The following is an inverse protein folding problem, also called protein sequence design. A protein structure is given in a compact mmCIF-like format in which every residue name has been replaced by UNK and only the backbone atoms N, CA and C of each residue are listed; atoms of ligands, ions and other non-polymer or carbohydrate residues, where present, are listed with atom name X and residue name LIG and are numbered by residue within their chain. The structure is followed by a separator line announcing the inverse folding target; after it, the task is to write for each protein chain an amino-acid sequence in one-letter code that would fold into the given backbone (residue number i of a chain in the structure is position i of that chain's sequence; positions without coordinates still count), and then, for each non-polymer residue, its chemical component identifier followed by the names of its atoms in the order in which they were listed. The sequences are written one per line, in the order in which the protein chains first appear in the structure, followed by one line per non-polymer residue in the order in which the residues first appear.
data_IF_638365853839
#
_entry.id   IF_638365853839
#
_cell.length_a   1.000
_cell.length_b   1.000
_cell.length_c   1.000
_cell.angle_alpha   90.00
_cell.angle_beta   90.00
_cell.angle_gamma   90.00
#
_symmetry.space_group_name_H-M   'P 1'
#
loop_
_entity.id
_entity.type
_entity.pdbx_description
1 polymer ?
#
# COMPACT_ATOMS: atom_id res chain seq x y z
N UNK A 1 -27.33 8.94 55.47
CA UNK A 1 -28.57 9.15 56.11
C UNK A 1 -28.98 10.42 56.38
N UNK A 2 -30.13 11.22 56.51
CA UNK A 2 -31.10 11.57 55.41
C UNK A 2 -31.10 13.05 55.74
N UNK A 3 -32.08 13.76 54.55
CA UNK A 3 -33.29 14.45 54.49
C UNK A 3 -33.45 15.24 53.20
N UNK A 4 -34.33 14.94 52.91
CA UNK A 4 -35.27 15.51 51.39
C UNK A 4 -36.12 16.59 51.39
N UNK A 5 -35.87 17.37 50.80
CA UNK A 5 -37.39 18.35 50.24
C UNK A 5 -37.73 18.51 49.15
N UNK A 6 -38.64 17.95 48.77
CA UNK A 6 -39.41 18.40 46.57
C UNK A 6 -40.02 19.96 47.39
N UNK A 7 -40.67 20.58 46.73
CA UNK A 7 -42.04 20.65 46.33
C UNK A 7 -42.24 21.64 44.52
N UNK A 8 -43.14 21.65 44.33
CA UNK A 8 -43.60 21.78 42.62
C UNK A 8 -43.66 23.26 42.48
N UNK A 9 -44.20 23.77 41.06
CA UNK A 9 -45.44 24.51 40.74
C UNK A 9 -45.04 24.24 39.02
N UNK A 10 -46.92 24.13 37.92
CA UNK A 10 -46.73 24.15 37.14
C UNK A 10 -47.89 25.10 36.88
N UNK A 11 -47.87 25.90 35.96
CA UNK A 11 -48.88 26.73 35.43
C UNK A 11 -49.06 26.50 34.24
N UNK A 12 -50.29 26.03 33.46
CA UNK A 12 -50.44 26.30 31.87
C UNK A 12 -51.62 27.31 32.06
N UNK A 13 -51.71 28.06 30.97
CA UNK A 13 -52.79 29.08 30.52
C UNK A 13 -53.13 29.59 28.93
N UNK A 14 -53.43 28.43 28.66
CA UNK A 14 -54.12 28.89 26.90
C UNK A 14 -55.35 29.75 26.47
N UNK A 15 -55.43 30.76 25.97
CA UNK A 15 -56.67 30.63 25.11
C UNK A 15 -56.53 31.95 23.67
N UNK A 16 -57.16 31.22 22.46
CA UNK A 16 -57.61 31.90 21.65
C UNK A 16 -57.50 33.11 21.08
N UNK A 17 -57.76 33.28 19.29
CA UNK A 17 -58.17 34.37 18.50
C UNK A 17 -58.96 35.20 18.03
N UNK A 18 -59.51 36.29 17.55
CA UNK A 18 -59.52 36.04 16.06
C UNK A 18 -59.34 37.69 15.42
N UNK A 19 -58.46 37.52 14.09
CA UNK A 19 -59.13 37.96 13.18
C UNK A 19 -58.66 39.64 12.93
N UNK A 20 -57.72 39.33 11.04
CA UNK A 20 -57.35 40.45 10.25
C UNK A 20 -57.62 41.72 10.12
N UNK A 21 -56.66 42.63 9.34
CA UNK A 21 -56.19 42.39 8.06
C UNK A 21 -54.42 42.98 7.93
N UNK A 22 -54.67 42.88 6.60
CA UNK A 22 -53.21 42.99 5.47
C UNK A 22 -52.74 44.35 5.41
N UNK A 23 -51.33 45.01 4.85
CA UNK A 23 -50.05 44.76 4.41
C UNK A 23 -49.19 45.83 5.03
N UNK A 24 -47.87 45.83 4.62
CA UNK A 24 -47.11 45.24 4.03
C UNK A 24 -45.56 44.73 3.97
N UNK A 25 -45.19 43.73 3.11
CA UNK A 25 -43.62 43.54 3.19
C UNK A 25 -42.68 44.16 1.94
N UNK A 26 -41.76 43.83 2.11
CA UNK A 26 -40.99 42.64 1.94
C UNK A 26 -39.24 42.33 2.91
N UNK A 27 -39.39 41.10 2.87
CA UNK A 27 -38.21 40.40 2.69
C UNK A 27 -37.17 40.10 4.14
N UNK A 28 -37.50 38.67 4.32
CA UNK A 28 -36.13 38.11 5.14
C UNK A 28 -36.74 36.67 5.56
N UNK A 29 -36.98 35.49 4.58
CA UNK A 29 -37.11 34.19 5.08
C UNK A 29 -37.44 33.39 3.94
N UNK A 30 -36.28 32.44 3.72
CA UNK A 30 -36.42 30.90 3.30
C UNK A 30 -37.34 30.59 2.25
N UNK A 31 -36.99 29.74 1.22
CA UNK A 31 -37.75 28.65 0.38
C UNK A 31 -38.45 29.17 -0.81
N UNK A 32 -37.56 28.48 -1.79
CA UNK A 32 -38.20 29.08 -2.81
C UNK A 32 -39.15 28.15 -3.60
N UNK A 33 -40.74 28.32 -3.56
CA UNK A 33 -41.66 27.69 -4.48
C UNK A 33 -41.98 28.38 -5.44
N UNK A 34 -41.68 27.71 -6.49
CA UNK A 34 -42.16 28.36 -7.91
C UNK A 34 -42.82 27.11 -8.58
N UNK A 35 -44.48 27.46 -8.84
CA UNK A 35 -44.99 26.36 -9.22
C UNK A 35 -45.19 27.33 -10.48
N UNK A 36 -44.59 27.05 -11.85
CA UNK A 36 -45.08 27.15 -12.91
C UNK A 36 -44.79 26.21 -14.10
N UNK A 37 -45.15 25.95 -15.17
CA UNK A 37 -44.46 25.05 -15.97
C UNK A 37 -43.60 24.37 -16.48
N UNK A 38 -42.84 25.94 -16.67
CA UNK A 38 -41.43 26.41 -17.29
C UNK A 38 -40.40 27.42 -16.28
N UNK A 39 -40.75 27.26 -15.18
CA UNK A 39 -39.59 28.20 -14.05
C UNK A 39 -38.44 27.08 -13.45
N UNK A 40 -37.26 27.19 -14.00
CA UNK A 40 -36.13 26.07 -12.69
C UNK A 40 -35.84 26.85 -12.35
N UNK A 41 -36.59 26.81 -10.43
CA UNK A 41 -36.34 26.93 -9.37
C UNK A 41 -35.94 25.36 -8.80
N UNK A 42 -35.42 24.96 -8.67
CA UNK A 42 -34.73 24.23 -10.26
C UNK A 42 -35.86 23.83 -11.10
N UNK A 43 -37.43 24.17 -10.51
CA UNK A 43 -38.79 23.50 -11.23
C UNK A 43 -39.05 23.50 -12.53
N UNK A 44 -38.39 22.61 -13.55
CA UNK A 44 -38.63 22.28 -14.52
C UNK A 44 -38.90 20.26 -14.21
N UNK A 45 -40.65 20.14 -14.26
CA UNK A 45 -41.27 18.89 -13.73
C UNK A 45 -41.21 17.91 -15.83
N UNK A 46 -39.47 18.31 -16.18
CA UNK A 46 -39.40 17.08 -17.24
C UNK A 46 -38.88 15.78 -16.98
N UNK A 47 -39.75 14.84 -17.44
CA UNK A 47 -38.56 13.21 -17.07
C UNK A 47 -37.83 13.13 -17.99
N UNK A 48 -36.55 12.92 -16.55
CA UNK A 48 -35.60 12.77 -17.12
C UNK A 48 -33.98 13.17 -16.51
N UNK A 49 -34.50 14.93 -15.83
CA UNK A 49 -33.18 15.08 -15.48
C UNK A 49 -33.09 15.29 -14.10
N UNK A 50 -32.49 14.71 -13.36
CA UNK A 50 -31.87 15.05 -11.95
C UNK A 50 -30.91 16.57 -11.92
N UNK A 51 -31.01 17.42 -10.92
CA UNK A 51 -30.45 18.75 -10.98
C UNK A 51 -29.08 19.01 -11.29
N UNK A 52 -28.15 19.73 -12.26
CA UNK A 52 -27.28 20.16 -12.91
C UNK A 52 -27.20 20.75 -14.36
N UNK A 53 -26.94 22.45 -14.40
CA UNK A 53 -27.30 22.98 -15.70
C UNK A 53 -26.37 22.02 -16.60
N UNK A 54 -27.10 21.87 -17.36
CA UNK A 54 -26.56 21.62 -18.97
C UNK A 54 -27.79 20.70 -19.90
N UNK A 55 -28.43 21.24 -20.88
CA UNK A 55 -29.17 20.42 -22.10
C UNK A 55 -28.18 20.06 -22.93
N UNK A 56 -27.54 18.67 -23.09
CA UNK A 56 -27.02 18.08 -23.80
C UNK A 56 -26.88 16.68 -23.70
N UNK A 57 -27.19 15.67 -24.65
CA UNK A 57 -27.31 14.41 -24.36
C UNK A 57 -26.15 14.09 -24.07
N UNK A 58 -25.81 13.84 -22.56
CA UNK A 58 -24.48 13.12 -22.32
C UNK A 58 -24.16 13.66 -20.87
N UNK A 59 -25.50 14.70 -20.50
CA UNK A 59 -25.05 14.95 -18.83
C UNK A 59 -23.87 14.20 -17.59
N UNK A 60 -23.18 14.80 -17.59
CA UNK A 60 -22.23 14.61 -16.30
C UNK A 60 -22.12 15.89 -15.19
N UNK A 61 -23.01 15.55 -14.51
CA UNK A 61 -23.21 16.84 -13.18
C UNK A 61 -21.47 16.55 -11.88
N UNK A 62 -21.44 17.13 -11.73
CA UNK A 62 -20.18 17.69 -11.06
C UNK A 62 -19.23 17.84 -11.45
N UNK A 63 -19.10 20.10 -10.89
CA UNK A 63 -18.06 21.09 -10.29
C UNK A 63 -17.04 20.78 -9.47
N UNK A 64 -16.22 19.77 -10.00
CA UNK A 64 -15.23 19.40 -9.05
C UNK A 64 -13.64 19.40 -9.43
N UNK A 65 -13.02 20.58 -8.96
CA UNK A 65 -11.56 20.78 -9.44
C UNK A 65 -10.98 19.55 -8.81
N UNK A 66 -10.88 18.72 -8.76
CA UNK A 66 -10.32 16.90 -8.07
C UNK A 66 -9.73 16.32 -9.36
N UNK A 67 -9.21 15.87 -10.12
CA UNK A 67 -8.92 14.72 -10.84
C UNK A 67 -9.59 13.53 -10.05
N UNK A 68 -10.93 13.50 -10.15
CA UNK A 68 -11.54 12.87 -9.74
C UNK A 68 -13.34 12.73 -9.71
N UNK A 69 -13.72 12.69 -10.57
CA UNK A 69 -14.66 12.76 -11.03
C UNK A 69 -15.96 11.52 -10.13
N UNK A 70 -17.19 12.19 -10.43
CA UNK A 70 -17.93 10.50 -9.27
C UNK A 70 -17.87 9.42 -10.74
N UNK A 71 -16.79 8.87 -10.78
CA UNK A 71 -17.03 7.53 -11.78
C UNK A 71 -16.09 6.83 -11.26
N UNK A 72 -16.15 5.78 -10.45
CA UNK A 72 -15.65 4.77 -10.11
C UNK A 72 -14.21 4.06 -11.29
N UNK A 73 -13.36 4.69 -12.21
CA UNK A 73 -12.09 4.76 -12.60
C UNK A 73 -11.09 4.85 -12.05
N UNK A 74 -11.29 5.16 -10.77
CA UNK A 74 -9.87 4.81 -9.67
C UNK A 74 -9.42 3.65 -9.59
N UNK A 75 -8.68 3.16 -9.30
CA UNK A 75 -7.73 2.07 -9.02
C UNK A 75 -6.66 2.64 -7.82
N UNK A 76 -6.97 1.66 -6.62
CA UNK A 76 -6.29 1.50 -5.30
C UNK A 76 -5.58 0.25 -4.99
N UNK A 77 -4.83 -0.30 -5.47
CA UNK A 77 -3.94 -0.96 -4.69
C UNK A 77 -3.06 -0.88 -3.53
N UNK A 78 -2.80 -2.31 -2.56
CA UNK A 78 -2.28 -2.45 -1.49
C UNK A 78 -1.52 -3.66 -2.12
N UNK A 79 -0.36 -3.72 -1.93
CA UNK A 79 0.54 -5.02 -1.85
C UNK A 79 2.42 -4.14 -1.86
N UNK A 80 2.68 -5.50 -2.51
CA UNK A 80 4.41 -5.57 -2.46
C UNK A 80 4.64 -5.12 -4.49
N UNK A 81 5.68 -3.93 -4.10
CA UNK A 81 6.20 -3.78 -5.68
C UNK A 81 6.94 -4.95 -6.00
N UNK A 82 6.65 -5.64 -7.23
CA UNK A 82 7.52 -7.02 -7.12
C UNK A 82 8.54 -7.03 -8.05
N UNK A 83 8.25 -5.45 -8.93
CA UNK A 83 9.10 -5.29 -10.74
C UNK A 83 9.47 -4.23 -10.71
N UNK A 84 10.42 -3.95 -11.55
CA UNK A 84 10.23 -2.39 -11.90
C UNK A 84 10.81 -2.35 -13.42
N UNK A 85 10.43 -1.35 -14.12
CA UNK A 85 10.32 -0.41 -15.25
C UNK A 85 9.35 0.65 -15.44
N UNK A 86 8.04 -0.08 -15.47
CA UNK A 86 6.71 0.25 -14.30
C UNK A 86 6.79 -0.26 -12.98
N UNK A 87 6.28 0.12 -12.02
CA UNK A 87 6.27 -1.15 -11.14
C UNK A 87 4.88 -1.75 -11.11
N UNK A 88 5.29 -2.81 -10.68
CA UNK A 88 4.36 -4.20 -10.53
C UNK A 88 3.85 -4.41 -9.12
N UNK A 89 2.45 -4.31 -8.86
CA UNK A 89 1.84 -4.54 -7.54
C UNK A 89 1.04 -5.45 -7.89
N UNK A 90 0.63 -6.43 -7.01
CA UNK A 90 -0.47 -7.60 -7.47
C UNK A 90 -0.69 -7.95 -8.78
N UNK A 91 0.17 -8.52 -9.56
CA UNK A 91 0.53 -8.87 -10.68
C UNK A 91 0.18 -7.86 -11.32
N UNK A 92 -0.76 -6.26 -11.37
CA UNK A 92 -0.87 -5.47 -12.30
C UNK A 92 0.02 -4.35 -12.23
N UNK A 93 0.46 -3.97 -13.49
CA UNK A 93 1.55 -2.63 -14.25
C UNK A 93 0.59 -1.46 -13.76
N UNK A 94 1.44 -1.09 -13.21
CA UNK A 94 1.21 0.75 -13.02
C UNK A 94 2.63 1.61 -13.43
N UNK A 95 1.94 2.08 -14.70
CA UNK A 95 2.99 3.07 -15.29
C UNK A 95 3.20 4.29 -14.20
N UNK A 96 4.63 4.69 -13.71
CA UNK A 96 5.14 6.19 -13.41
C UNK A 96 5.03 7.04 -14.30
N UNK A 97 4.53 8.13 -13.90
CA UNK A 97 4.71 9.08 -14.62
C UNK A 97 5.00 10.79 -14.04
N UNK A 98 5.85 11.74 -15.00
CA UNK A 98 6.39 12.64 -14.09
C UNK A 98 5.40 13.26 -12.79
N UNK A 99 4.23 13.37 -13.16
CA UNK A 99 2.91 13.97 -11.85
C UNK A 99 2.96 12.81 -10.91
N UNK A 100 3.42 11.45 -10.98
CA UNK A 100 3.21 10.75 -9.53
C UNK A 100 3.84 11.33 -8.42
N UNK A 101 3.45 11.35 -7.45
CA UNK A 101 3.69 11.99 -5.70
C UNK A 101 4.07 10.63 -5.35
N UNK A 102 5.13 10.87 -4.59
CA UNK A 102 5.65 9.19 -3.73
C UNK A 102 5.92 9.92 -2.08
N UNK A 103 5.79 9.12 -1.27
CA UNK A 103 6.27 9.46 0.24
C UNK A 103 6.68 7.93 0.61
N UNK A 104 7.51 8.03 1.34
CA UNK A 104 7.81 6.97 2.71
C UNK A 104 7.52 7.51 3.98
N UNK A 105 6.66 6.44 4.41
CA UNK A 105 6.02 6.87 5.81
C UNK A 105 5.79 8.03 6.38
N UNK A 106 4.90 8.78 4.89
CA UNK A 106 4.45 10.18 5.21
C UNK A 106 5.26 11.22 5.08
N UNK A 107 6.60 10.97 4.89
CA UNK A 107 7.78 12.14 4.43
C UNK A 107 7.71 11.55 2.81
N UNK A 108 7.41 13.34 1.98
CA UNK A 108 7.96 13.41 0.82
C UNK A 108 9.13 13.10 -0.09
N UNK A 109 9.05 11.66 -0.98
CA UNK A 109 9.94 11.09 -1.70
C UNK A 109 10.20 11.31 -3.25
N UNK A 110 10.85 10.14 -3.97
CA UNK A 110 10.97 10.14 -5.06
C UNK A 110 10.88 8.85 -5.79
N UNK A 111 10.99 8.01 -7.03
CA UNK A 111 10.97 7.06 -7.92
C UNK A 111 11.81 6.07 -7.10
N UNK A 112 13.16 7.30 -6.45
CA UNK A 112 14.46 6.40 -6.83
C UNK A 112 14.37 5.74 -4.95
N UNK A 113 13.25 6.11 -4.26
CA UNK A 113 12.65 5.45 -2.91
C UNK A 113 12.35 4.45 -2.91
N UNK A 114 11.98 4.20 -4.37
CA UNK A 114 11.07 2.83 -4.41
C UNK A 114 11.80 1.33 -4.41
N UNK A 115 11.77 0.31 -3.81
CA UNK A 115 12.38 -0.67 -4.11
C UNK A 115 11.54 -2.07 -3.81
N UNK A 116 12.23 -2.96 -4.31
CA UNK A 116 11.84 -4.39 -4.43
C UNK A 116 11.50 -5.18 -3.04
N UNK A 117 10.05 -5.26 -2.95
CA UNK A 117 9.78 -5.65 -1.66
C UNK A 117 8.98 -5.10 -1.25
N UNK A 118 8.89 -3.20 -1.49
CA UNK A 118 8.17 -2.48 -0.92
C UNK A 118 7.23 -3.22 -0.91
N UNK A 119 6.59 -2.70 0.63
CA UNK A 119 4.96 -2.31 0.66
C UNK A 119 4.09 -1.02 0.79
N UNK A 120 3.50 -0.65 -0.54
CA UNK A 120 3.01 -0.02 -1.06
C UNK A 120 1.60 0.33 -1.13
N UNK A 121 0.81 1.18 -0.75
CA UNK A 121 -0.28 2.11 -1.17
C UNK A 121 -0.14 2.93 -2.57
N UNK A 122 -0.70 2.43 -3.85
CA UNK A 122 -0.89 3.06 -5.29
C UNK A 122 -2.05 3.46 -5.26
N UNK A 123 -2.88 4.62 -5.56
CA UNK A 123 -3.25 5.05 -6.28
C UNK A 123 -3.39 5.48 -7.62
N UNK A 124 -4.19 4.90 -8.37
CA UNK A 124 -3.93 4.78 -10.02
C UNK A 124 -5.43 5.83 -10.77
N UNK A 125 -5.26 6.50 -11.89
CA UNK A 125 -6.62 6.18 -12.73
C UNK A 125 -6.19 5.42 -13.83
N UNK A 126 -7.56 4.55 -14.07
CA UNK A 126 -7.76 3.50 -14.86
C UNK A 126 -8.14 4.54 -16.46
N UNK A 127 -7.14 5.11 -17.32
CA UNK A 127 -7.56 5.68 -18.65
C UNK A 127 -6.77 4.56 -19.91
N UNK A 128 -7.66 3.59 -19.96
CA UNK A 128 -6.91 2.63 -20.93
C UNK A 128 -5.88 1.85 -20.03
N UNK A 129 -4.75 2.27 -19.47
CA UNK A 129 -3.48 2.09 -18.77
C UNK A 129 -3.63 2.75 -17.42
N UNK A 130 -3.09 1.84 -16.45
CA UNK A 130 -3.16 2.05 -15.04
C UNK A 130 -1.60 3.31 -14.51
N UNK A 131 -2.64 4.47 -14.63
CA UNK A 131 -1.15 5.52 -14.52
C UNK A 131 -0.94 5.71 -12.89
N UNK A 132 0.09 5.60 -12.28
CA UNK A 132 0.16 5.84 -10.93
C UNK A 132 0.11 7.37 -10.37
N UNK A 133 -0.90 7.71 -9.48
CA UNK A 133 -0.78 9.46 -9.35
C UNK A 133 -0.30 9.12 -7.94
N UNK A 134 -0.07 8.36 -7.08
CA UNK A 134 0.42 8.79 -5.70
C UNK A 134 0.94 7.16 -5.37
N UNK A 135 2.28 6.79 -4.73
CA UNK A 135 3.10 6.04 -4.55
C UNK A 135 3.44 6.25 -3.11
N UNK A 136 2.54 5.53 -1.87
CA UNK A 136 3.26 5.97 -0.78
C UNK A 136 3.92 4.20 -0.39
N UNK A 137 5.24 4.00 -0.21
CA UNK A 137 5.94 3.00 1.00
C UNK A 137 5.38 3.51 2.28
N UNK A 138 5.21 1.83 2.83
CA UNK A 138 4.98 2.32 4.27
C UNK A 138 5.83 0.80 5.26
N UNK A 139 6.83 1.43 5.43
CA UNK A 139 7.38 0.26 6.08
C UNK A 139 6.55 0.23 7.96
N UNK A 140 6.75 -1.44 8.06
CA UNK A 140 6.12 -2.31 9.08
C UNK A 140 6.73 -1.48 10.45
N UNK A 141 7.95 -1.47 10.32
CA UNK A 141 8.56 -1.56 11.44
C UNK A 141 10.24 -1.07 10.69
N UNK A 142 11.00 0.30 11.60
CA UNK A 142 11.74 0.28 11.76
C UNK A 142 12.84 0.87 13.38
N UNK A 143 13.81 0.46 13.31
CA UNK A 143 14.58 0.06 14.55
C UNK A 143 15.65 -0.63 14.92
N UNK A 144 16.02 -0.99 15.78
CA UNK A 144 17.32 -1.73 16.05
C UNK A 144 17.23 -3.18 16.34
N UNK A 145 17.91 -4.04 15.09
CA UNK A 145 17.29 -5.92 15.77
C UNK A 145 18.07 -5.92 17.04
N UNK A 146 17.07 -6.56 18.14
CA UNK A 146 17.26 -6.94 19.29
C UNK A 146 18.14 -8.19 19.73
N UNK A 147 17.62 -9.19 18.50
CA UNK A 147 17.59 -10.55 18.20
C UNK A 147 17.82 -10.99 16.12
N UNK A 148 18.77 -12.02 16.42
CA UNK A 148 19.23 -12.84 14.77
C UNK A 148 18.82 -13.99 14.88
N UNK A 149 17.63 -14.74 14.49
CA UNK A 149 18.25 -16.27 14.45
C UNK A 149 18.44 -16.13 12.90
N UNK A 150 19.38 -17.02 12.72
CA UNK A 150 20.08 -16.52 10.87
C UNK A 150 19.19 -18.18 10.36
N UNK A 151 19.29 -18.79 11.18
CA UNK A 151 18.40 -20.16 10.79
C UNK A 151 17.32 -20.26 10.60
N UNK A 152 16.34 -19.76 11.12
CA UNK A 152 14.74 -19.44 10.79
C UNK A 152 14.54 -18.26 10.06
N UNK A 153 15.68 -17.66 9.97
CA UNK A 153 15.64 -16.44 8.85
C UNK A 153 14.44 -15.07 9.92
N UNK A 154 14.99 -14.76 11.27
CA UNK A 154 14.19 -14.29 11.71
C UNK A 154 14.76 -13.13 13.03
N UNK A 155 14.07 -12.08 12.62
CA UNK A 155 14.49 -11.07 13.94
C UNK A 155 13.24 -10.54 14.64
N UNK A 156 14.11 -9.91 15.84
CA UNK A 156 13.57 -9.28 16.68
C UNK A 156 13.72 -7.67 16.48
N UNK A 157 12.61 -6.83 16.66
CA UNK A 157 12.75 -5.04 16.70
C UNK A 157 11.40 -4.63 17.35
N UNK A 158 11.74 -3.95 18.73
CA UNK A 158 10.62 -3.59 19.20
C UNK A 158 10.16 -4.68 20.02
N UNK A 159 10.26 -6.00 19.73
CA UNK A 159 9.65 -7.25 20.58
C UNK A 159 8.79 -7.67 19.54
N UNK A 160 8.66 -6.76 18.39
CA UNK A 160 7.88 -7.46 16.91
C UNK A 160 9.23 -9.22 16.14
N UNK A 161 8.20 -9.66 16.13
CA UNK A 161 9.04 -11.01 15.17
C UNK A 161 8.47 -10.51 14.12
N UNK A 162 9.96 -10.74 13.09
CA UNK A 162 9.69 -10.43 12.43
C UNK A 162 10.33 -11.52 11.12
N UNK A 163 9.62 -12.18 10.16
CA UNK A 163 10.05 -13.30 9.75
C UNK A 163 10.15 -13.22 7.97
N UNK A 164 11.62 -13.72 7.38
CA UNK A 164 12.07 -13.31 6.06
C UNK A 164 11.83 -14.83 5.53
N UNK A 165 11.35 -14.80 4.08
CA UNK A 165 10.98 -15.82 3.02
C UNK A 165 12.30 -16.04 2.77
N UNK A 166 12.34 -17.14 1.88
CA UNK A 166 13.46 -17.42 0.91
C UNK A 166 13.76 -16.22 0.00
N UNK A 167 13.90 -15.69 -0.27
CA UNK A 167 13.33 -14.58 -1.40
C UNK A 167 13.23 -13.45 -0.97
N UNK A 168 13.16 -12.55 0.83
CA UNK A 168 12.83 -11.87 0.97
C UNK A 168 14.23 -11.23 0.63
N UNK A 169 14.19 -10.01 0.02
CA UNK A 169 15.62 -9.11 -0.39
C UNK A 169 15.81 -8.16 0.72
N UNK A 170 17.40 -8.61 0.88
CA UNK A 170 17.83 -7.69 2.28
C UNK A 170 18.90 -6.88 1.50
N UNK A 171 18.88 -5.82 2.12
CA UNK A 171 19.82 -4.08 0.86
C UNK A 171 20.77 -3.46 2.00
N UNK A 172 21.65 -2.89 1.54
CA UNK A 172 21.81 -1.55 1.68
C UNK A 172 21.40 -0.41 1.96
N UNK A 173 21.11 0.23 2.46
CA UNK A 173 20.70 1.84 2.56
C UNK A 173 21.44 2.61 1.43
N UNK A 174 21.14 3.72 0.63
CA UNK A 174 22.14 4.61 -0.45
C UNK A 174 22.93 3.25 -0.98
N UNK A 175 22.54 2.48 -1.13
CA UNK A 175 23.14 0.88 -2.31
C UNK A 175 22.33 0.15 -2.66
N UNK A 176 23.17 0.07 -4.11
CA UNK A 176 22.08 -1.35 -4.75
C UNK A 176 22.70 -2.66 -4.56
N UNK A 177 23.60 -2.65 -3.11
CA UNK A 177 24.58 -3.46 -2.27
C UNK A 177 23.32 -4.83 -2.08
N UNK A 178 23.15 -5.91 -2.38
CA UNK A 178 22.53 -6.62 -1.71
C UNK A 178 23.29 -7.48 -0.50
N UNK A 179 22.67 -7.85 0.53
CA UNK A 179 23.19 -8.67 1.66
C UNK A 179 22.39 -10.40 1.97
N UNK A 180 23.36 -11.16 2.11
CA UNK A 180 22.78 -12.38 3.10
C UNK A 180 22.27 -11.95 4.12
N UNK A 181 21.00 -12.69 4.54
CA UNK A 181 20.68 -12.91 5.43
C UNK A 181 21.27 -12.62 6.85
N UNK A 182 22.31 -13.80 6.86
CA UNK A 182 23.14 -14.22 7.21
C UNK A 182 24.24 -13.23 8.13
N UNK A 183 24.16 -12.13 7.18
CA UNK A 183 24.85 -10.41 7.51
C UNK A 183 24.01 -9.66 8.41
N UNK A 184 23.15 -10.06 9.03
CA UNK A 184 22.32 -8.81 9.80
C UNK A 184 22.69 -9.80 11.16
N UNK A 185 22.88 -8.82 11.96
CA UNK A 185 22.98 -8.40 13.27
C UNK A 185 22.36 -8.11 14.23
N UNK A 186 22.29 -8.46 15.40
CA UNK A 186 22.00 -7.82 16.64
C UNK A 186 22.71 -6.20 16.95
N UNK A 187 22.00 -4.99 17.06
CA UNK A 187 22.21 -3.70 16.79
C UNK A 187 22.57 -3.15 15.37
N UNK A 188 22.15 -4.03 14.77
CA UNK A 188 21.84 -2.98 13.24
C UNK A 188 21.01 -2.32 13.26
N UNK A 189 20.52 -1.14 12.38
CA UNK A 189 19.34 -0.71 12.55
C UNK A 189 18.99 -0.73 11.10
N UNK A 190 17.52 -1.20 11.18
CA UNK A 190 16.63 -1.77 9.52
C UNK A 190 15.66 -0.89 9.33
N UNK A 191 15.25 -1.07 8.18
CA UNK A 191 13.88 -0.24 7.65
C UNK A 191 13.38 -2.06 7.15
N UNK A 192 12.28 -2.27 7.69
CA UNK A 192 11.10 -3.43 7.69
C UNK A 192 10.02 -3.18 6.57
N UNK A 193 9.87 -3.58 5.15
CA UNK A 193 8.56 -3.54 4.42
C UNK A 193 8.10 -5.00 4.95
N UNK A 194 6.62 -5.03 5.60
CA UNK A 194 6.17 -6.27 5.89
C UNK A 194 4.71 -6.14 5.75
N UNK A 195 4.60 -7.47 5.90
CA UNK A 195 2.98 -7.78 6.15
C UNK A 195 2.15 -8.29 7.02
N UNK A 196 1.70 -7.12 7.90
CA UNK A 196 0.81 -8.00 9.62
C UNK A 196 0.21 -9.29 9.30
N UNK A 197 0.88 -10.31 10.17
CA UNK A 197 -0.12 -11.46 10.45
C UNK A 197 -0.98 -11.59 11.70
N UNK A 198 -0.89 -10.12 12.66
CA UNK A 198 -1.47 -10.08 13.71
C UNK A 198 -0.38 -10.42 14.69
N UNK A 199 -0.90 -9.80 15.87
CA UNK A 199 -0.31 -10.05 17.69
C UNK A 199 1.35 -10.16 17.37
N UNK A 200 1.96 -8.86 16.87
CA UNK A 200 3.14 -8.68 16.41
C UNK A 200 3.74 -9.60 15.80
N UNK A 201 3.47 -10.16 14.90
CA UNK A 201 4.31 -11.55 14.06
C UNK A 201 3.81 -10.65 12.93
N UNK A 202 5.16 -10.62 11.72
CA UNK A 202 5.35 -9.77 10.60
C UNK A 202 5.85 -10.74 9.49
N UNK A 203 5.92 -10.83 8.05
CA UNK A 203 6.55 -11.20 7.20
C UNK A 203 7.01 -10.55 6.39
N UNK A 204 8.34 -10.26 6.18
CA UNK A 204 9.09 -9.39 5.77
C UNK A 204 8.98 -9.52 3.96
N UNK A 205 8.64 -8.34 3.65
CA UNK A 205 8.52 -8.36 1.63
C UNK A 205 9.83 -7.67 1.48
N UNK A 206 10.57 -6.95 2.12
CA UNK A 206 12.10 -6.37 1.80
C UNK A 206 12.67 -6.01 3.54
N UNK A 207 13.72 -6.09 3.46
CA UNK A 207 14.91 -5.60 4.40
C UNK A 207 15.88 -4.54 3.90
N UNK A 208 16.06 -3.59 4.68
CA UNK A 208 16.69 -2.45 4.61
C UNK A 208 17.73 -2.58 5.77
N UNK A 209 19.17 -2.20 5.49
CA UNK A 209 20.23 -1.93 6.77
C UNK A 209 20.31 -0.57 6.58
N UNK A 210 19.76 0.18 7.41
CA UNK A 210 20.33 1.44 7.34
C UNK A 210 21.49 2.02 7.48
N UNK A 211 21.83 0.81 8.35
CA UNK A 211 22.73 1.58 9.60
C UNK A 211 23.86 -0.24 10.44
N UNK A 212 24.95 -0.21 10.05
CA UNK A 212 25.37 -1.54 11.05
C UNK A 212 25.40 -1.54 12.23
N UNK A 213 25.58 -2.07 13.45
CA UNK A 213 25.44 -1.81 14.86
C UNK A 213 26.58 -1.12 15.44
N UNK A 214 27.38 -1.25 14.84
CA UNK A 214 29.17 -0.56 14.73
C UNK A 214 29.07 1.04 14.65
N UNK A 215 28.32 1.45 13.99
CA UNK A 215 28.29 2.62 13.21
C UNK A 215 27.24 3.58 12.83
N UNK A 216 25.99 2.95 13.34
CA UNK A 216 24.88 3.18 13.61
C UNK A 216 25.03 4.61 14.84
N UNK A 217 24.27 6.34 14.19
CA UNK A 217 24.71 7.27 14.94
C UNK A 217 23.84 7.34 16.41
N UNK A 218 23.91 8.28 17.24
CA UNK A 218 23.32 8.28 18.50
C UNK A 218 22.15 8.47 18.73
N UNK A 219 21.62 9.23 17.50
CA UNK A 219 20.19 9.37 17.47
C UNK A 219 19.56 8.21 16.00
N UNK A 220 18.80 7.50 16.17
CA UNK A 220 18.43 6.65 14.85
C UNK A 220 16.72 6.52 14.90
N UNK A 221 16.11 6.50 13.55
CA UNK A 221 14.78 6.44 13.72
C UNK A 221 13.68 5.26 14.52
N UNK A 222 12.75 5.67 14.78
CA UNK A 222 11.60 4.62 15.80
C UNK A 222 10.51 4.84 14.80
N UNK A 223 10.14 3.35 14.37
CA UNK A 223 8.74 3.70 13.44
C UNK A 223 7.88 2.23 13.91
N UNK A 224 7.06 2.17 14.14
CA UNK A 224 6.17 0.62 14.73
C UNK A 224 4.58 1.35 13.60
N UNK A 225 4.43 0.12 12.69
CA UNK A 225 2.91 0.21 12.58
C UNK A 225 2.34 -0.65 13.30
N UNK A 226 0.81 -0.63 13.38
CA UNK A 226 0.13 -1.90 14.15
C UNK A 226 -1.68 -1.51 14.71
N UNK A 227 -2.01 -2.57 15.19
CA UNK A 227 -2.90 -1.81 15.91
C UNK A 227 -3.12 -1.39 17.28
N UNK A 228 -4.14 -0.67 18.47
CA UNK A 228 -3.72 -0.68 19.28
C UNK A 228 -4.65 -1.73 20.40
N UNK A 229 -3.54 -2.55 20.80
CA UNK A 229 -3.97 -3.78 21.83
C UNK A 229 -4.44 -3.33 22.99
N UNK A 230 -3.49 -2.34 23.80
CA UNK A 230 -4.01 -1.63 25.28
C UNK A 230 -3.27 -0.42 25.48
N UNK A 231 -4.24 0.46 26.34
CA UNK A 231 -3.84 1.67 26.33
C UNK A 231 -4.14 1.77 28.02
N UNK A 232 -2.40 2.22 28.47
CA UNK A 232 -2.25 2.54 30.33
C UNK A 232 -2.16 3.54 30.37
N UNK A 233 -3.25 4.74 30.36
CA UNK A 233 -3.02 6.43 30.76
C UNK A 233 -2.44 6.43 32.17
N UNK A 234 -2.25 5.72 33.16
CA UNK A 234 -2.02 5.92 34.31
C UNK A 234 -0.51 5.69 34.32
N UNK A 235 -0.22 4.76 33.99
CA UNK A 235 1.21 4.34 32.98
C UNK A 235 2.06 5.22 32.02
N UNK A 236 1.42 5.89 31.26
CA UNK A 236 2.04 6.65 30.08
C UNK A 236 2.25 5.78 29.18
N UNK A 237 1.37 4.43 28.90
CA UNK A 237 1.89 3.23 28.05
C UNK A 237 0.92 2.91 27.07
N UNK A 238 1.49 2.77 26.06
CA UNK A 238 1.02 2.53 25.03
C UNK A 238 1.17 0.95 24.52
N UNK A 239 0.22 0.00 23.93
CA UNK A 239 0.77 -1.30 23.51
C UNK A 239 0.31 -1.56 22.27
N UNK A 240 1.16 -1.81 21.38
CA UNK A 240 1.25 -2.15 19.93
C UNK A 240 1.64 -3.23 19.54
N UNK A 241 0.93 -4.62 18.58
CA UNK A 241 1.29 -5.79 18.96
C UNK A 241 2.13 -6.65 20.32
N UNK A 242 3.38 -6.93 20.01
CA UNK A 242 4.00 -7.19 21.12
C UNK A 242 4.66 -6.08 22.23
N UNK A 243 4.56 -5.16 21.35
CA UNK A 243 5.26 -3.87 22.05
C UNK A 243 4.50 -2.94 22.89
N UNK A 244 5.17 -2.56 24.46
CA UNK A 244 5.31 -1.90 24.92
C UNK A 244 5.61 -0.60 25.10
N UNK A 245 5.20 0.26 24.92
CA UNK A 245 5.78 1.83 24.42
C UNK A 245 5.15 3.15 25.76
N UNK A 246 6.57 3.54 26.43
CA UNK A 246 6.17 4.42 26.85
C UNK A 246 6.44 5.91 26.39
N UNK A 247 5.16 6.59 26.84
CA UNK A 247 4.29 7.79 25.70
C UNK A 247 4.34 9.02 26.56
N UNK A 248 3.69 9.92 25.78
CA UNK A 248 3.47 11.09 26.57
C UNK A 248 2.22 10.94 26.52
N UNK A 249 1.32 10.90 27.89
CA UNK A 249 -0.17 10.47 28.49
C UNK A 249 -1.24 10.89 27.63
N UNK A 250 -1.03 12.75 27.33
CA UNK A 250 -1.71 13.68 25.81
C UNK A 250 -1.80 12.64 24.72
N UNK A 251 -0.95 11.99 24.10
CA UNK A 251 -0.56 10.64 23.08
C UNK A 251 -2.06 9.67 23.30
N UNK A 252 -2.47 9.42 24.32
CA UNK A 252 -2.93 8.37 24.40
C UNK A 252 -4.64 8.62 24.42
N UNK A 253 -5.01 10.13 24.79
CA UNK A 253 -6.41 10.80 25.24
C UNK A 253 -7.08 10.56 23.56
N UNK A 254 -6.51 10.67 22.32
CA UNK A 254 -7.56 10.29 21.21
C UNK A 254 -7.64 8.75 20.28
N UNK A 255 -6.77 8.44 21.26
CA UNK A 255 -6.51 6.59 20.36
C UNK A 255 -7.77 5.88 20.79
N UNK A 256 -8.21 4.45 20.67
CA UNK A 256 -9.20 3.14 20.72
C UNK A 256 -8.51 2.41 20.68
N UNK A 257 -8.85 1.37 21.83
CA UNK A 257 -8.23 -0.23 21.37
C UNK A 257 -8.69 -0.89 20.02
N UNK A 258 -8.16 -1.45 18.94
CA UNK A 258 -8.78 -1.91 17.80
C UNK A 258 -7.93 -1.06 16.79
N UNK A 259 -7.86 0.52 16.89
CA UNK A 259 -7.35 1.55 16.12
C UNK A 259 -6.12 1.10 15.46
N UNK A 260 -5.98 1.02 14.30
CA UNK A 260 -4.51 1.22 13.35
C UNK A 260 -3.80 2.44 13.34
N UNK A 261 -2.79 2.39 14.18
CA UNK A 261 -2.08 3.75 13.89
C UNK A 261 -0.32 3.57 13.70
N UNK A 262 0.15 4.63 13.54
CA UNK A 262 1.88 4.54 13.14
C UNK A 262 2.22 5.26 14.43
N UNK A 263 3.30 4.64 15.05
CA UNK A 263 4.17 5.37 16.49
C UNK A 263 5.48 5.60 15.12
N UNK A 264 6.12 7.01 15.84
CA UNK A 264 7.07 7.53 15.43
C UNK A 264 7.65 7.85 16.45
N UNK A 265 9.12 7.93 16.30
CA UNK A 265 10.00 8.39 17.39
C UNK A 265 11.39 7.74 17.24
N UNK A 266 12.31 8.11 17.86
CA UNK A 266 13.72 7.71 18.13
C UNK A 266 14.10 7.20 18.53
N UNK A 267 15.26 6.56 18.84
CA UNK A 267 16.32 6.06 19.33
C UNK A 267 17.59 7.20 20.08
N UNK A 268 17.36 7.69 21.35
CA UNK A 268 18.52 7.98 21.50
C UNK A 268 19.12 7.80 22.82
N UNK A 269 20.50 7.26 22.85
CA UNK A 269 21.38 6.39 23.81
C UNK A 269 20.42 5.11 24.08
N UNK A 270 19.96 4.45 23.23
CA UNK A 270 19.69 3.28 22.97
C UNK A 270 18.05 2.98 23.47
N UNK A 271 17.48 4.30 24.55
CA UNK A 271 16.34 4.07 24.85
C UNK A 271 15.62 4.62 23.55
N UNK A 272 14.13 4.17 23.70
CA UNK A 272 12.57 4.52 22.67
C UNK A 272 12.40 5.48 23.29
N UNK A 273 12.54 6.81 22.42
CA UNK A 273 11.54 8.12 22.72
C UNK A 273 10.74 7.88 21.76
N UNK A 274 9.25 7.74 21.65
CA UNK A 274 7.98 8.36 20.56
C UNK A 274 7.57 9.49 21.05
N UNK A 275 7.92 9.64 19.52
CA UNK A 275 7.19 11.47 19.68
C UNK A 275 6.04 11.89 19.04
N UNK A 276 5.52 10.62 18.14
CA UNK A 276 4.08 10.64 17.93
C UNK A 276 3.49 9.30 17.70
N UNK A 277 2.30 9.69 17.76
CA UNK A 277 0.91 8.33 17.59
C UNK A 277 -0.07 8.97 16.98
N UNK A 278 -0.12 8.57 15.52
CA UNK A 278 -0.67 8.90 14.44
C UNK A 278 -2.11 7.65 14.10
N UNK A 279 -3.20 7.79 13.99
CA UNK A 279 -3.97 7.23 13.49
C UNK A 279 -3.30 6.77 11.92
N UNK A 280 -3.30 5.51 11.46
CA UNK A 280 -2.87 4.87 10.24
C UNK A 280 -3.96 5.45 9.16
N UNK A 281 -3.27 5.88 7.91
CA UNK A 281 -4.17 6.12 6.93
C UNK A 281 -4.75 5.42 6.16
N UNK A 282 -6.32 5.89 6.43
CA UNK A 282 -6.93 4.58 5.89
C UNK A 282 -6.64 4.29 4.10
N UNK A 283 -6.54 3.13 3.93
CA UNK A 283 -6.34 3.17 2.25
C UNK A 283 -7.92 2.93 1.84
N UNK A 284 -8.28 2.98 0.51
CA UNK A 284 -9.63 2.82 -0.15
C UNK A 284 -10.32 3.73 0.48
N UNK A 285 -10.31 4.90 0.39
CA UNK A 285 -11.30 5.63 0.44
C UNK A 285 -12.30 6.42 -0.91
N UNK A 286 -11.82 6.16 -1.64
CA UNK A 286 -12.71 6.77 -2.90
C UNK A 286 -13.98 5.86 -2.85
N UNK A 287 -14.88 6.11 -2.79
CA UNK A 287 -16.32 5.39 -3.01
C UNK A 287 -16.36 4.87 -4.21
N UNK A 288 -16.81 3.98 -4.93
CA UNK A 288 -16.84 3.32 -6.53
C UNK A 288 -14.98 2.40 -7.14
N UNK A 289 -14.27 3.15 -6.49
CA UNK A 289 -12.85 2.90 -7.26
C UNK A 289 -12.50 1.30 -7.22
N UNK A 290 -11.97 1.31 -7.87
CA UNK A 290 -11.44 -0.70 -8.14
C UNK A 290 -10.11 -0.67 -6.61
N UNK A 291 -10.22 -1.93 -6.26
CA UNK A 291 -9.57 -2.00 -5.06
C UNK A 291 -8.48 -3.73 -5.68
N UNK A 292 -7.39 -3.54 -5.17
CA UNK A 292 -6.58 -5.01 -5.49
C UNK A 292 -5.79 -5.19 -4.09
N UNK A 293 -6.07 -5.94 -3.25
CA UNK A 293 -5.19 -5.89 -2.02
C UNK A 293 -4.89 -7.46 -1.81
N UNK A 294 -3.69 -7.28 -1.13
CA UNK A 294 -2.57 -8.62 -0.71
C UNK A 294 -2.34 -8.57 0.60
N UNK A 295 -2.64 -9.48 1.33
CA UNK A 295 -2.60 -9.41 3.10
C UNK A 295 -3.06 -10.82 3.36
N UNK A 296 -2.87 -10.69 4.98
CA UNK A 296 -3.30 -11.76 6.14
C UNK A 296 -4.59 -11.56 6.35
N UNK A 297 -5.49 -12.31 6.41
CA UNK A 297 -6.86 -11.60 6.94
C UNK A 297 -7.03 -11.31 8.38
N UNK A 298 -7.84 -10.76 9.63
CA UNK A 298 -7.63 -10.47 10.48
C UNK A 298 -9.04 -10.48 10.74
N UNK A 299 -9.76 -10.68 12.24
CA UNK A 299 -11.01 -10.82 12.57
C UNK A 299 -11.38 -9.22 13.12
N UNK A 300 -11.75 -8.27 12.30
CA UNK A 300 -12.67 -6.68 12.36
C UNK A 300 -13.73 -7.12 13.59
N UNK A 301 -14.48 -5.99 14.20
CA UNK A 301 -15.90 -5.94 14.29
C UNK A 301 -16.60 -6.47 13.92
N UNK A 302 -16.95 -6.18 12.56
CA UNK A 302 -18.35 -6.62 11.65
C UNK A 302 -17.83 -7.54 10.09
N UNK A 303 -16.70 -8.62 10.95
CA UNK A 303 -15.92 -9.60 9.59
C UNK A 303 -14.72 -9.47 9.72
N UNK A 304 -14.37 -10.05 8.06
CA UNK A 304 -12.68 -9.90 8.09
C UNK A 304 -12.54 -8.38 7.80
N UNK A 305 -10.83 -8.64 7.88
CA UNK A 305 -10.42 -7.22 7.96
C UNK A 305 -9.12 -7.85 6.77
N UNK A 306 -8.23 -6.49 6.44
CA UNK A 306 -7.38 -7.29 6.21
C UNK A 306 -6.65 -5.50 5.74
N UNK A 307 -4.92 -5.44 6.57
CA UNK A 307 -4.15 -4.19 6.05
C UNK A 307 -5.33 -3.06 6.51
N UNK A 308 -6.19 -3.18 7.64
CA UNK A 308 -7.53 -1.93 8.38
C UNK A 308 -8.41 -1.38 7.32
N UNK A 309 -8.26 -2.79 6.07
CA UNK A 309 -9.85 -2.56 4.98
C UNK A 309 -10.68 -3.42 5.60
N UNK A 310 -11.97 -3.00 5.80
CA UNK A 310 -13.00 -4.18 6.28
C UNK A 310 -13.99 -4.56 5.53
N UNK A 311 -13.82 -6.17 5.05
CA UNK A 311 -14.29 -6.46 3.65
C UNK A 311 -15.90 -6.90 3.85
N UNK A 312 -16.48 -6.74 2.99
CA UNK A 312 -18.12 -6.76 2.79
C UNK A 312 -18.31 -8.67 2.14
N UNK A 313 -18.22 -9.40 2.32
CA UNK A 313 -18.52 -10.84 1.47
C UNK A 313 -20.24 -11.00 1.10
N UNK A 314 -20.46 -11.55 0.34
CA UNK A 314 -21.59 -12.13 -0.16
C UNK A 314 -22.18 -12.94 -1.43
N UNK A 315 -22.81 -13.37 -1.37
CA UNK A 315 -23.26 -14.22 -2.45
C UNK A 315 -22.63 -14.20 -3.75
N UNK A 316 -22.34 -12.75 -4.14
CA UNK A 316 -21.42 -12.54 -5.03
C UNK A 316 -20.13 -12.90 -5.19
N UNK A 317 -19.64 -12.90 -3.99
CA UNK A 317 -18.07 -12.98 -4.08
C UNK A 317 -17.80 -14.80 -4.61
N UNK A 318 -16.54 -14.39 -5.35
CA UNK A 318 -16.23 -15.17 -5.79
C UNK A 318 -14.80 -15.97 -5.80
N UNK A 319 -15.02 -16.94 -5.15
CA UNK A 319 -13.33 -17.84 -4.35
C UNK A 319 -12.81 -18.23 -5.09
N UNK A 320 -11.26 -18.61 -5.36
CA UNK A 320 -10.24 -19.01 -6.13
C UNK A 320 -9.08 -19.67 -5.19
N UNK A 321 -8.68 -20.89 -5.34
CA UNK A 321 -7.78 -21.46 -4.79
C UNK A 321 -8.19 -21.87 -3.26
N UNK A 322 -9.81 -22.09 -2.89
CA UNK A 322 -10.13 -21.94 -1.67
C UNK A 322 -11.35 -21.49 -1.56
N UNK A 323 -11.81 -21.85 -0.57
CA UNK A 323 -13.65 -21.46 -0.59
C UNK A 323 -13.77 -20.25 0.45
N UNK A 324 -14.74 -20.17 1.07
CA UNK A 324 -15.31 -19.21 2.47
C UNK A 324 -14.74 -19.67 3.61
N UNK A 325 -14.72 -21.31 3.59
CA UNK A 325 -14.54 -21.61 4.93
C UNK A 325 -13.35 -21.43 5.07
N UNK A 326 -12.05 -21.35 4.21
CA UNK A 326 -10.60 -21.05 4.41
C UNK A 326 -10.73 -19.73 5.02
N UNK A 327 -11.05 -18.63 5.08
CA UNK A 327 -11.27 -17.47 5.40
C UNK A 327 -11.31 -17.51 6.96
N UNK A 328 -9.72 -17.38 7.13
CA UNK A 328 -9.38 -17.77 8.90
C UNK A 328 -8.60 -16.65 9.43
N UNK A 329 -8.18 -15.83 10.08
CA UNK A 329 -7.43 -15.13 11.08
C UNK A 329 -6.01 -15.88 10.56
N UNK A 330 -5.39 -15.37 9.81
CA UNK A 330 -3.92 -15.44 9.31
C UNK A 330 -3.77 -16.04 8.07
N UNK A 331 -4.96 -16.57 7.51
CA UNK A 331 -5.35 -16.80 5.72
C UNK A 331 -4.38 -15.54 5.14
N UNK A 332 -3.50 -15.69 4.35
CA UNK A 332 -3.25 -15.04 3.15
C UNK A 332 -3.99 -14.87 2.19
N UNK A 333 -4.39 -13.59 1.46
CA UNK A 333 -5.49 -13.70 0.64
C UNK A 333 -5.30 -12.70 -0.45
N UNK A 334 -5.36 -12.75 -1.96
CA UNK A 334 -5.59 -11.12 -2.47
C UNK A 334 -6.83 -11.42 -2.77
N UNK A 335 -7.60 -9.57 -2.22
CA UNK A 335 -9.04 -9.52 -2.23
C UNK A 335 -8.93 -8.16 -3.65
N UNK A 336 -10.00 -8.83 -4.79
CA UNK A 336 -10.51 -7.53 -5.26
C UNK A 336 -11.61 -6.81 -5.48
N UNK A 337 -12.25 -5.68 -5.30
CA UNK A 337 -13.54 -5.24 -4.88
C UNK A 337 -13.71 -3.85 -5.73
N UNK A 338 -14.80 -3.35 -4.66
CA UNK A 338 -14.82 -1.95 -4.87
C UNK A 338 -15.04 -1.08 -3.50
N UNK A 339 -14.71 -0.26 -3.56
CA UNK A 339 -14.82 0.88 -1.97
C UNK A 339 -16.31 1.08 -2.15
N UNK A 340 -17.02 0.45 -0.93
CA UNK A 340 -18.30 0.79 -0.31
C UNK A 340 -18.43 1.95 0.07
N UNK A 341 -17.78 2.18 1.34
CA UNK A 341 -17.82 3.46 2.15
C UNK A 341 -16.00 3.53 2.50
N UNK A 342 -15.66 4.37 3.07
CA UNK A 342 -14.06 4.60 3.39
C UNK A 342 -13.33 3.64 4.30
N UNK A 343 -12.53 2.93 3.48
CA UNK A 343 -11.81 2.00 4.33
C UNK A 343 -13.30 0.77 4.38
N UNK A 344 -14.14 0.39 3.64
CA UNK A 344 -15.02 -0.74 3.67
C UNK A 344 -14.91 -0.94 2.02
N UNK A 345 -14.47 -2.69 1.78
CA UNK A 345 -14.91 -2.92 0.12
C UNK A 345 -15.57 -4.18 0.45
N UNK A 346 -16.34 -3.59 -0.53
CA UNK A 346 -17.07 -4.69 -1.41
C UNK A 346 -16.53 -6.04 -1.71
N UNK A 347 -16.06 -7.06 -1.84
CA UNK A 347 -15.40 -8.13 -1.97
C UNK A 347 -15.79 -8.87 -3.59
N UNK A 348 -15.47 -8.70 -4.75
CA UNK A 348 -16.03 -8.79 -5.59
C UNK A 348 -15.51 -10.92 -5.73
N UNK A 349 -14.18 -10.76 -5.37
CA UNK A 349 -13.33 -11.68 -5.76
C UNK A 349 -12.06 -11.90 -4.15
N UNK A 350 -11.92 -13.68 -4.12
CA UNK A 350 -10.76 -13.55 -3.22
C UNK A 350 -10.02 -14.78 -3.64
N UNK A 351 -8.77 -14.51 -3.60
CA UNK A 351 -7.24 -15.75 -4.27
C UNK A 351 -6.85 -16.36 -2.83
N UNK A 352 -6.93 -17.27 -2.91
CA UNK A 352 -6.05 -17.76 -1.74
C UNK A 352 -4.44 -18.52 -2.23
N UNK A 353 -3.86 -19.03 -1.16
CA UNK A 353 -2.47 -19.44 -1.77
C UNK A 353 -1.62 -18.66 -2.20
N UNK A 354 -1.60 -17.07 -1.90
CA UNK A 354 -1.26 -16.33 -2.66
C UNK A 354 0.46 -15.90 -2.02
N UNK A 355 1.00 -16.00 -3.14
CA UNK A 355 2.28 -15.21 -2.81
C UNK A 355 2.97 -13.69 -3.12
N UNK A 356 3.14 -12.90 -2.17
CA UNK A 356 2.92 -11.37 -2.19
C UNK A 356 4.04 -10.90 -2.87
N UNK A 357 5.34 -11.94 -3.06
CA UNK A 357 6.14 -11.28 -3.76
C UNK A 357 6.49 -12.08 -5.50
N UNK A 358 5.41 -13.01 -5.82
CA UNK A 358 5.32 -13.59 -7.02
C UNK A 358 3.82 -13.60 -7.46
N UNK A 359 2.84 -12.94 -7.62
CA UNK A 359 1.63 -12.91 -7.62
C UNK A 359 1.25 -12.13 -8.74
N UNK A 360 0.65 -13.68 -9.31
CA UNK A 360 0.29 -13.66 -10.53
C UNK A 360 0.92 -12.89 -11.99
N UNK A 361 2.67 -13.32 -12.06
CA UNK A 361 3.14 -13.46 -12.97
C UNK A 361 3.08 -14.20 -14.15
N UNK A 362 2.94 -14.45 -15.71
CA UNK A 362 3.39 -15.07 -16.30
C UNK A 362 4.50 -15.71 -15.93
N UNK A 363 4.96 -16.87 -16.60
CA UNK A 363 6.44 -17.09 -16.11
C UNK A 363 6.94 -16.80 -17.74
N UNK A 364 8.36 -15.69 -17.17
CA UNK A 364 8.49 -15.33 -18.41
C UNK A 364 9.49 -16.64 -19.13
N UNK A 365 9.15 -17.31 -20.17
CA UNK A 365 10.01 -18.72 -20.94
C UNK A 365 11.54 -17.49 -20.80
N UNK A 366 12.26 -18.50 -20.16
CA UNK A 366 13.74 -18.27 -20.28
C UNK A 366 13.75 -17.49 -22.15
N UNK A 367 13.92 -16.88 -23.19
CA UNK A 367 14.13 -16.97 -24.24
C UNK A 367 15.53 -17.77 -23.99
N UNK A 368 15.68 -18.85 -25.03
CA UNK A 368 16.79 -19.59 -25.32
C UNK A 368 17.76 -18.54 -25.81
N UNK A 369 19.13 -18.30 -25.14
CA UNK A 369 20.18 -17.09 -25.59
C UNK A 369 20.31 -18.04 -26.85
N UNK A 370 19.86 -17.65 -28.04
CA UNK A 370 20.16 -18.23 -29.43
C UNK A 370 22.00 -17.97 -29.27
N UNK A 371 22.50 -18.65 -29.66
CA UNK A 371 24.00 -18.16 -29.82
C UNK A 371 24.21 -17.34 -31.22
N UNK A 372 25.15 -16.31 -30.67
CA UNK A 372 25.51 -15.45 -31.54
C UNK A 372 25.34 -15.96 -33.29
N UNK A 373 24.60 -15.60 -33.98
CA UNK A 373 24.33 -15.89 -35.83
C UNK A 373 25.92 -15.07 -35.63
N UNK A 374 26.67 -15.93 -35.88
CA UNK A 374 27.76 -15.65 -37.02
C UNK A 374 27.44 -15.88 -38.28
N UNK A 375 26.91 -14.62 -38.45
CA UNK A 375 26.74 -14.19 -40.38
C UNK A 375 28.11 -14.89 -40.76
N UNK A 376 29.03 -16.28 -40.89
CA UNK A 376 29.90 -16.24 -41.80
C UNK A 376 30.11 -16.01 -43.41
N UNK A 377 29.66 -14.80 -44.23
CA UNK A 377 29.48 -15.25 -45.36
C UNK A 377 30.50 -16.15 -46.05
N UNK A 378 29.51 -16.62 -46.37
CA UNK A 378 30.47 -18.08 -46.93
C UNK A 378 30.89 -17.85 -48.73
N UNK A 379 32.59 -17.43 -48.05
CA UNK A 379 33.16 -16.63 -49.31
C UNK A 379 33.62 -17.74 -49.65
N UNK A 380 32.55 -17.87 -51.32
CA UNK A 380 33.04 -18.88 -52.56
C UNK A 380 34.42 -18.83 -52.66
N UNK A 381 35.27 -19.95 -52.09
CA UNK A 381 36.74 -19.88 -52.84
C UNK A 381 36.79 -20.26 -53.82
N UNK A 382 37.78 -19.39 -54.63
CA UNK A 382 37.99 -19.28 -56.02
C UNK A 382 38.79 -21.16 -55.48
N UNK A 383 38.52 -21.71 -56.83
CA UNK A 383 39.53 -23.20 -57.29
C UNK A 383 40.70 -22.54 -57.62
N UNK A 384 41.95 -22.48 -56.68
CA UNK A 384 42.86 -22.07 -57.72
C UNK A 384 43.46 -23.95 -57.80
N UNK A 385 43.71 -24.27 -59.00
CA UNK A 385 44.38 -25.37 -59.32
C UNK A 385 46.23 -25.31 -59.00
N UNK A 386 46.46 -26.31 -58.73
CA UNK A 386 47.72 -26.45 -58.30
C UNK A 386 48.86 -26.25 -58.81
N UNK A 387 49.45 -25.11 -58.27
CA UNK A 387 51.01 -24.47 -59.09
C UNK A 387 51.73 -25.28 -60.07
N UNK A 388 52.41 -25.60 -60.95
CA UNK A 388 53.31 -26.32 -61.96
C UNK A 388 54.48 -25.80 -61.02
N UNK A 389 54.88 -26.47 -60.47
CA UNK A 389 56.32 -26.95 -59.70
C UNK A 389 57.47 -27.55 -60.93
N UNK A 390 58.31 -26.61 -60.94
CA UNK A 390 59.56 -27.02 -62.21
C UNK A 390 60.65 -27.20 -60.94
N UNK A 391 60.97 -28.89 -60.74
CA UNK A 391 61.98 -29.17 -59.47
C UNK A 391 63.44 -28.86 -59.99
N UNK A 392 63.94 -27.54 -59.69
CA UNK A 392 65.63 -27.87 -59.69
C UNK A 392 65.88 -28.35 -58.20
N UNK A 393 66.78 -29.21 -58.76
CA UNK A 393 67.58 -30.49 -57.94
C UNK A 393 68.87 -29.91 -57.88
N UNK A 394 69.24 -28.90 -56.99
CA UNK A 394 70.79 -28.67 -56.51
C UNK A 394 70.92 -29.94 -56.17
N UNK A 395 72.26 -31.00 -56.40
CA UNK A 395 72.61 -31.86 -55.81
C UNK A 395 73.53 -31.74 -54.51
N UNK A 396 73.51 -31.91 -53.56
CA UNK A 396 74.99 -31.33 -52.71
C UNK A 396 75.81 -32.48 -52.46
N UNK A 397 77.09 -32.06 -52.90
CA UNK A 397 78.63 -32.97 -53.15
C UNK A 397 79.10 -32.71 -51.06
N UNK A 398 79.24 -34.22 -51.13
CA UNK A 398 79.18 -34.27 -49.44
C UNK A 398 81.21 -33.96 -49.62
N UNK A 399 81.88 -34.00 -48.37
CA UNK A 399 83.10 -33.63 -48.83
C UNK A 399 84.08 -35.23 -48.61
N UNK A 400 85.09 -34.75 -49.71
CA UNK A 400 86.02 -35.72 -49.42
C UNK A 400 87.39 -35.15 -48.41
N UNK A 401 87.45 -36.03 -46.93
CA UNK A 401 89.04 -35.90 -46.76
C UNK A 401 89.82 -36.13 -46.71
N UNK A 402 91.00 -35.71 -47.05
CA UNK A 402 92.62 -36.01 -46.70
C UNK A 402 92.97 -34.38 -46.07
#
# INVERSE_FOLDING_TARGET
MPKALRWWVLVLGLVALPGAWALPDPAGGVGGSGATPDGIGGTGIHPGGIGGTGIHPGGIGGTGIQPGGIGGTGITALGVIQRFGSIYVNGQEYALSPQTRYSVDGAAGTAKDLHLGDRVTVQAAADGRAIAQDVRVEHAVIGRVTEVDAAKRQLTILGETIQAGKTTPVTVHDSDQSLSFTALKAGDVVSISGLDRGNGHWLATAIRRLYPADTAPARVPLLLRGQVDALYPSQNTLEVGATKLKVNGALLQPLRVGQSVVVRGTYTDGQARVESVTPAALAAQDVGNRVSLVGYLARGDNGWTTHGVSLVEGSHTLYENGDAADMRAGSMVAVEGRVQAPGVVDAERVIFSVNPMDFDFPIIPRMPVLPPVFHHPEIERPEFGPPEIEPLVERPELPDND
#
